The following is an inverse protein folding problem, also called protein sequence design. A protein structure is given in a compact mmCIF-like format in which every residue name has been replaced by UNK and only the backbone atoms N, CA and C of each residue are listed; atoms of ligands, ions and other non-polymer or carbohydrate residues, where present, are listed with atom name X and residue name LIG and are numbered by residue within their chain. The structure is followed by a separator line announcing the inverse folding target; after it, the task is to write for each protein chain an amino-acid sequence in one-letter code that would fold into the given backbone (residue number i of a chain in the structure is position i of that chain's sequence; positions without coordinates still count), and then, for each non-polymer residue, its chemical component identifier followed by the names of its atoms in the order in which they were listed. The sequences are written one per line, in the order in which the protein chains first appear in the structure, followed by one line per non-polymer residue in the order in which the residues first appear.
data_IF_757266466172
#
_entry.id   IF_757266466172
#
_cell.length_a   1.000
_cell.length_b   1.000
_cell.length_c   1.000
_cell.angle_alpha   90.00
_cell.angle_beta   90.00
_cell.angle_gamma   90.00
#
_symmetry.space_group_name_H-M   'P 1'
#
loop_
_entity.id
_entity.type
_entity.pdbx_description
1 polymer ?
#
# COMPACT_ATOMS: atom_id res chain seq x y z
N UNK A 1 -40.62 2.14 -1.81
CA UNK A 1 -40.38 0.86 -1.62
C UNK A 1 -39.69 0.98 -0.30
N UNK A 2 -39.46 -0.15 0.77
CA UNK A 2 -39.26 -0.19 2.02
C UNK A 2 -37.37 -0.30 1.99
N UNK A 3 -37.34 -0.13 3.13
CA UNK A 3 -35.92 -0.92 3.55
C UNK A 3 -34.67 -0.46 3.02
N UNK A 4 -33.40 -0.06 3.82
CA UNK A 4 -32.92 -0.30 5.11
C UNK A 4 -31.91 0.93 6.22
N UNK A 5 -32.39 0.63 7.14
CA UNK A 5 -31.74 1.56 7.94
C UNK A 5 -30.46 0.61 8.02
N UNK A 6 -29.31 1.35 7.61
CA UNK A 6 -27.90 0.83 8.47
C UNK A 6 -27.26 1.90 8.59
N UNK A 7 -26.88 2.35 9.86
CA UNK A 7 -25.59 1.70 10.65
C UNK A 7 -24.80 2.58 10.50
N UNK A 8 -23.81 3.25 11.74
CA UNK A 8 -22.86 4.26 11.51
C UNK A 8 -22.07 4.30 10.17
N UNK A 9 -22.36 5.22 9.08
CA UNK A 9 -21.85 5.67 8.32
C UNK A 9 -20.17 5.10 8.64
N UNK A 10 -19.23 4.16 8.34
CA UNK A 10 -18.22 3.77 8.15
C UNK A 10 -17.58 4.07 7.11
N UNK A 11 -17.13 5.61 6.88
CA UNK A 11 -16.46 6.63 5.73
C UNK A 11 -15.47 6.00 5.36
N UNK A 12 -15.44 5.47 4.39
CA UNK A 12 -13.55 5.37 3.51
C UNK A 12 -13.74 6.62 2.34
N UNK A 13 -12.73 7.24 2.35
CA UNK A 13 -12.94 8.47 0.43
C UNK A 13 -11.01 8.66 0.64
N UNK A 14 -10.46 9.08 -0.59
CA UNK A 14 -9.49 8.75 -0.63
C UNK A 14 -9.18 10.81 -1.00
N UNK A 15 -8.67 10.94 0.18
CA UNK A 15 -8.17 13.02 0.19
C UNK A 15 -7.14 13.23 -0.29
N UNK A 16 -6.05 12.32 -0.85
CA UNK A 16 -4.85 13.31 -1.86
C UNK A 16 -4.32 12.08 -2.50
N UNK A 17 -3.81 12.26 -4.03
CA UNK A 17 -3.06 11.51 -4.47
C UNK A 17 -1.67 12.43 -4.78
N UNK A 18 -0.84 11.74 -4.29
CA UNK A 18 0.55 12.48 -4.76
C UNK A 18 1.64 11.84 -5.85
N UNK A 19 2.88 12.42 -5.70
CA UNK A 19 3.98 11.34 -6.97
C UNK A 19 4.43 10.53 -5.95
N UNK A 20 4.40 10.72 -4.72
CA UNK A 20 4.79 9.55 -3.37
C UNK A 20 3.75 8.76 -3.19
N UNK A 21 2.37 9.02 -3.03
CA UNK A 21 1.42 7.85 -2.30
C UNK A 21 0.00 8.52 -2.50
N UNK A 22 -0.68 7.62 -1.62
CA UNK A 22 -2.03 8.38 -1.73
C UNK A 22 -2.69 8.55 0.17
N UNK A 23 -3.47 9.43 0.42
CA UNK A 23 -3.55 9.75 1.62
C UNK A 23 -5.51 9.02 1.61
N UNK A 24 -5.78 8.84 2.50
CA UNK A 24 -6.87 7.81 2.69
C UNK A 24 -7.88 8.30 3.69
N UNK A 25 -9.01 8.35 3.86
CA UNK A 25 -9.33 8.76 5.42
C UNK A 25 -10.68 7.47 5.37
N UNK A 26 -10.09 6.69 7.12
CA UNK A 26 -11.03 5.81 6.83
C UNK A 26 -11.22 5.77 8.94
N UNK A 27 -12.20 5.34 9.07
CA UNK A 27 -12.56 5.56 10.20
C UNK A 27 -12.38 6.47 11.13
N UNK A 28 -12.51 8.33 10.77
CA UNK A 28 -11.72 9.04 11.55
C UNK A 28 -10.40 9.74 11.44
N UNK A 29 -9.71 9.16 10.81
CA UNK A 29 -8.01 8.54 10.65
C UNK A 29 -7.72 8.98 9.33
N UNK A 30 -6.69 9.58 9.08
CA UNK A 30 -5.72 9.86 7.93
C UNK A 30 -4.59 8.96 8.07
N UNK A 31 -4.82 7.93 6.98
CA UNK A 31 -3.55 6.93 6.39
C UNK A 31 -2.63 7.21 4.86
N UNK A 32 -1.54 7.23 5.01
CA UNK A 32 -0.95 7.47 4.10
C UNK A 32 -0.16 6.23 3.31
N UNK A 33 -0.38 5.91 2.27
CA UNK A 33 -0.26 4.57 1.55
C UNK A 33 0.84 5.00 0.47
N UNK A 34 2.25 4.98 1.04
CA UNK A 34 3.21 5.23 0.61
C UNK A 34 3.32 3.86 -1.00
N UNK A 35 3.81 4.67 -2.23
CA UNK A 35 3.63 3.68 -3.54
C UNK A 35 5.08 2.81 -3.38
N UNK A 36 6.38 2.95 -2.27
CA UNK A 36 7.52 2.40 -1.65
C UNK A 36 7.05 0.93 -0.87
N UNK A 37 5.85 0.81 0.04
CA UNK A 37 5.13 0.23 0.42
C UNK A 37 4.19 -0.42 -0.76
N UNK A 38 3.22 -0.23 -1.40
CA UNK A 38 1.99 0.11 -2.41
C UNK A 38 2.13 0.19 -3.29
N UNK A 39 3.35 -0.14 -4.33
CA UNK A 39 3.90 0.16 -5.62
C UNK A 39 2.62 -0.52 -6.79
N UNK A 40 1.54 -1.07 -6.35
CA UNK A 40 0.36 -1.42 -7.42
C UNK A 40 -0.38 -0.34 -7.34
N UNK A 41 -0.73 0.42 -6.51
CA UNK A 41 -0.85 1.79 -6.88
C UNK A 41 -0.77 2.88 -8.02
N UNK A 42 0.79 2.61 -8.05
CA UNK A 42 1.81 3.66 -9.26
C UNK A 42 1.26 3.33 -11.07
N UNK A 43 0.77 4.40 -11.39
CA UNK A 43 0.50 4.47 -12.34
C UNK A 43 -0.72 4.06 -12.42
N UNK A 44 -1.83 3.80 -11.73
CA UNK A 44 -3.20 3.50 -11.55
C UNK A 44 -3.93 4.83 -12.03
N UNK A 45 -5.31 4.93 -12.92
CA UNK A 45 -6.53 5.54 -12.98
C UNK A 45 -6.78 6.17 -11.69
N UNK A 46 -6.70 7.44 -11.73
CA UNK A 46 -7.83 8.04 -10.71
C UNK A 46 -8.88 7.74 -10.31
N UNK A 47 -9.95 7.51 -11.27
CA UNK A 47 -11.11 6.43 -11.08
C UNK A 47 -10.45 5.43 -10.29
N UNK A 48 -9.84 4.52 -10.61
CA UNK A 48 -9.73 3.05 -9.98
C UNK A 48 -9.35 3.49 -8.80
N UNK A 49 -8.44 4.27 -8.11
CA UNK A 49 -8.00 4.39 -6.81
C UNK A 49 -9.08 5.21 -6.38
N UNK A 50 -9.39 6.08 -6.64
CA UNK A 50 -10.76 6.80 -6.00
C UNK A 50 -11.73 5.90 -5.67
N UNK A 51 -12.17 4.51 -6.32
CA UNK A 51 -13.18 3.48 -5.90
C UNK A 51 -12.47 2.67 -4.96
N UNK A 52 -12.71 3.08 -3.73
CA UNK A 52 -12.31 2.51 -2.67
C UNK A 52 -13.62 2.08 -1.83
N UNK A 53 -13.83 0.26 -1.47
CA UNK A 53 -14.69 -0.18 -0.85
C UNK A 53 -14.01 -0.02 0.41
N UNK A 54 -14.98 -0.13 1.42
CA UNK A 54 -14.56 -0.41 3.35
C UNK A 54 -15.51 -1.53 3.16
N UNK A 55 -15.38 -3.23 3.29
CA UNK A 55 -15.90 -4.21 3.67
C UNK A 55 -15.62 -4.78 5.10
N UNK A 56 -16.40 -5.05 5.74
CA UNK A 56 -16.73 -5.49 7.15
C UNK A 56 -15.88 -4.48 7.97
N UNK A 57 -16.26 -3.05 7.86
CA UNK A 57 -15.53 -2.50 8.60
C UNK A 57 -14.16 -2.19 9.23
N UNK A 58 -13.58 -3.26 8.58
CA UNK A 58 -11.56 -3.14 8.65
C UNK A 58 -10.90 -3.34 7.36
N UNK A 59 -11.69 -3.66 6.03
CA UNK A 59 -10.79 -4.08 4.99
C UNK A 59 -10.94 -3.16 3.76
N UNK A 60 -10.26 -2.68 3.24
CA UNK A 60 -9.95 -1.96 2.35
C UNK A 60 -10.09 -2.56 0.95
N UNK A 61 -11.27 -2.44 0.11
CA UNK A 61 -10.95 -3.03 -1.32
C UNK A 61 -11.06 -2.27 -2.64
N UNK A 62 -10.20 -2.45 -3.63
CA UNK A 62 -9.93 -1.36 -4.83
C UNK A 62 -9.95 -2.83 -5.60
N UNK A 63 -11.92 -2.30 -6.26
CA UNK A 63 -12.13 -3.64 -7.14
C UNK A 63 -11.59 -3.71 -8.40
N UNK A 64 -11.32 -1.77 -8.98
CA UNK A 64 -10.28 -1.51 -10.49
C UNK A 64 -9.01 -2.84 -10.26
N UNK A 65 -8.31 -2.58 -9.36
CA UNK A 65 -7.36 -2.97 -9.01
C UNK A 65 -7.34 -4.08 -8.75
N UNK A 66 -7.68 -4.89 -7.64
CA UNK A 66 -8.21 -6.56 -7.18
C UNK A 66 -6.67 -6.32 -6.38
N UNK A 67 -7.25 -5.09 -5.71
CA UNK A 67 -6.00 -5.07 -4.30
C UNK A 67 -6.75 -4.65 -2.79
N UNK A 68 -6.31 -6.10 -1.93
CA UNK A 68 -6.94 -5.25 -0.66
C UNK A 68 -6.15 -4.99 0.48
N UNK A 69 -6.31 -4.18 1.34
CA UNK A 69 -5.44 -3.83 2.42
C UNK A 69 -6.45 -4.03 3.72
N UNK A 70 -5.69 -4.50 4.79
CA UNK A 70 -6.18 -4.36 6.06
C UNK A 70 -6.04 -2.80 6.92
N UNK A 71 -7.10 -2.43 7.68
CA UNK A 71 -6.80 -1.07 8.63
C UNK A 71 -6.04 -1.43 9.87
N UNK A 72 -5.70 -2.42 10.04
CA UNK A 72 -5.28 -2.73 11.41
C UNK A 72 -3.79 -2.71 10.54
N UNK A 73 -3.16 -3.45 9.83
CA UNK A 73 -2.00 -3.39 9.09
C UNK A 73 -1.36 -1.85 8.66
N UNK A 74 -2.59 -0.78 8.60
CA UNK A 74 -2.23 0.37 8.59
C UNK A 74 -1.43 1.30 9.78
N UNK A 75 -2.55 0.74 10.77
CA UNK A 75 -2.52 1.14 12.40
C UNK A 75 -0.95 0.44 13.21
N UNK A 76 -0.59 -0.34 12.72
CA UNK A 76 0.17 -1.20 13.73
C UNK A 76 0.95 -1.72 12.76
N UNK A 77 2.08 -1.86 11.77
CA UNK A 77 2.81 -2.10 11.06
C UNK A 77 3.84 -3.28 11.64
N UNK A 78 3.98 -2.73 12.65
CA UNK A 78 5.14 -3.97 13.48
C UNK A 78 4.29 -4.91 14.27
N UNK A 79 3.16 -5.33 14.08
CA UNK A 79 2.20 -6.41 14.40
C UNK A 79 2.37 -7.45 13.04
N UNK A 80 2.49 -7.00 12.06
CA UNK A 80 2.61 -7.64 10.72
C UNK A 80 3.63 -7.32 9.93
N UNK A 81 4.90 -7.96 10.24
CA UNK A 81 6.17 -7.71 9.73
C UNK A 81 6.89 -8.49 8.17
N UNK A 82 5.21 -8.77 7.46
CA UNK A 82 5.68 -8.90 6.32
C UNK A 82 5.72 -7.89 5.13
N UNK A 83 6.47 -7.04 5.30
CA UNK A 83 7.53 -6.91 4.43
C UNK A 83 8.22 -7.56 3.22
N UNK A 84 7.50 -7.91 2.31
CA UNK A 84 8.26 -9.13 1.34
C UNK A 84 9.90 -7.70 1.11
N UNK A 85 11.04 -8.53 1.96
CA UNK A 85 12.32 -8.40 2.21
C UNK A 85 12.50 -8.37 0.40
N UNK A 86 12.69 -7.43 -0.45
CA UNK A 86 13.50 -7.97 -1.98
C UNK A 86 14.65 -8.41 -1.48
N UNK A 87 15.27 -9.86 -1.01
CA UNK A 87 16.31 -10.12 -1.23
C UNK A 87 17.00 -9.03 -1.71
N UNK A 88 18.25 -8.26 -1.51
CA UNK A 88 18.94 -7.55 -2.65
C UNK A 88 20.21 -8.47 -2.69
N UNK A 89 19.93 -10.12 -2.85
CA UNK A 89 21.17 -10.93 -3.10
C UNK A 89 21.29 -10.85 -5.05
N UNK A 90 21.42 -10.04 -5.17
CA UNK A 90 23.04 -10.20 -6.47
C UNK A 90 23.45 -8.65 -7.05
N UNK A 91 24.24 -8.15 -5.79
CA UNK A 91 25.93 -7.41 -6.59
C UNK A 91 26.46 -8.09 -5.92
N UNK A 92 26.77 -8.99 -6.43
CA UNK A 92 28.82 -9.42 -6.52
C UNK A 92 29.35 -9.03 -7.10
N UNK A 93 29.94 -7.44 -7.46
CA UNK A 93 30.75 -7.65 -8.27
C UNK A 93 32.00 -7.49 -7.95
N UNK A 94 32.53 -8.65 -8.33
CA UNK A 94 33.84 -9.42 -8.27
C UNK A 94 34.93 -8.64 -8.84
N UNK A 95 35.45 -7.50 -7.70
CA UNK A 95 36.64 -7.08 -7.82
C UNK A 95 37.63 -8.69 -8.14
N UNK A 96 38.12 -8.47 -9.21
CA UNK A 96 39.02 -9.14 -9.78
C UNK A 96 40.52 -7.91 -9.05
N UNK A 97 40.82 -8.77 -8.37
CA UNK A 97 42.36 -7.99 -8.08
C UNK A 97 43.31 -8.63 -8.49
N UNK A 98 43.84 -8.01 -9.74
CA UNK A 98 44.85 -8.09 -10.53
C UNK A 98 46.41 -7.94 -9.72
N UNK A 99 47.07 -9.51 -9.44
CA UNK A 99 47.79 -9.94 -8.90
C UNK A 99 48.83 -9.16 -10.02
N UNK A 100 50.12 -8.22 -9.62
CA UNK A 100 50.76 -7.63 -10.40
C UNK A 100 52.47 -8.22 -9.38
N UNK A 101 52.79 -9.25 -10.13
CA UNK A 101 54.17 -9.85 -9.18
C UNK A 101 55.30 -9.42 -9.75
N UNK A 102 56.17 -8.71 -9.03
CA UNK A 102 57.89 -8.71 -9.50
C UNK A 102 58.40 -7.86 -10.65
N UNK A 103 59.45 -6.87 -9.73
CA UNK A 103 60.96 -6.81 -10.69
C UNK A 103 61.26 -6.23 -9.52
#
# INVERSE_FOLDING_TARGET
MRSLKHGRNISVSVENITPFGIWIFVEGKECFLSYKDYPYFKDQTLKAIQHVQLLHGYHLYWPELDVDLEIDNLENPEKYPLKTQIIKKHLSSRSNKRAIARQ
#
